data_IF_632798339572
#
_entry.id   IF_632798339572
#
_cell.length_a   1.000
_cell.length_b   1.000
_cell.length_c   1.000
_cell.angle_alpha   90.00
_cell.angle_beta   90.00
_cell.angle_gamma   90.00
#
_symmetry.space_group_name_H-M   'P 1'
#
loop_
_entity.id
_entity.type
_entity.pdbx_description
1 polymer ?
#
# COMPACT_ATOMS: atom_id res chain seq x y z
N UNK A 1 -37.73 41.41 93.14
CA UNK A 1 -35.96 41.96 92.92
C UNK A 1 -36.38 42.38 90.95
N UNK A 2 -36.02 43.58 90.62
CA UNK A 2 -36.03 44.05 89.40
C UNK A 2 -34.61 43.70 88.80
N UNK A 3 -35.02 43.56 87.29
CA UNK A 3 -33.97 43.55 86.75
C UNK A 3 -34.31 44.05 85.39
N UNK A 4 -33.61 45.31 85.04
CA UNK A 4 -34.03 46.46 83.55
C UNK A 4 -33.62 45.49 82.38
N UNK A 5 -34.45 46.22 81.56
CA UNK A 5 -34.54 46.19 80.20
C UNK A 5 -33.44 47.03 79.59
N UNK A 6 -33.03 46.83 78.84
CA UNK A 6 -31.52 47.97 77.83
C UNK A 6 -32.40 47.59 76.34
N UNK A 7 -32.54 48.64 76.10
CA UNK A 7 -32.94 48.55 74.78
C UNK A 7 -31.51 49.20 73.87
N UNK A 8 -30.95 48.08 72.81
CA UNK A 8 -30.65 48.40 71.41
C UNK A 8 -31.03 49.02 70.89
N UNK A 9 -30.29 49.94 70.26
CA UNK A 9 -30.77 50.85 69.31
C UNK A 9 -30.18 50.42 67.87
N UNK A 10 -30.93 50.06 66.77
CA UNK A 10 -30.78 49.73 65.49
C UNK A 10 -30.67 51.07 64.63
N UNK A 11 -29.27 51.22 64.33
CA UNK A 11 -28.83 51.94 63.44
C UNK A 11 -29.02 51.58 61.87
N UNK A 12 -30.01 51.73 61.34
CA UNK A 12 -30.18 52.09 59.96
C UNK A 12 -29.37 52.79 58.71
N UNK A 13 -28.60 51.78 58.26
CA UNK A 13 -27.41 52.14 56.91
C UNK A 13 -28.32 51.94 55.97
N UNK A 14 -27.76 53.68 55.24
CA UNK A 14 -28.65 53.93 54.38
C UNK A 14 -27.55 53.56 53.29
N UNK A 15 -27.81 52.20 52.39
CA UNK A 15 -27.30 51.35 51.07
C UNK A 15 -27.31 52.57 49.79
N UNK A 16 -26.30 53.49 49.61
CA UNK A 16 -26.89 54.37 48.22
C UNK A 16 -26.84 53.58 46.83
N UNK A 17 -27.64 53.73 46.21
CA UNK A 17 -28.24 53.61 44.90
C UNK A 17 -27.06 53.51 43.78
N UNK A 18 -25.97 53.55 44.46
CA UNK A 18 -24.64 53.48 43.34
C UNK A 18 -23.68 51.63 44.30
N UNK A 19 -24.10 51.76 45.26
CA UNK A 19 -23.93 50.35 45.72
C UNK A 19 -24.53 49.08 45.02
N UNK A 20 -26.03 49.42 45.18
CA UNK A 20 -26.88 48.19 44.31
C UNK A 20 -26.02 48.10 43.23
N UNK A 21 -25.90 49.04 42.28
CA UNK A 21 -25.63 49.03 40.82
C UNK A 21 -24.44 48.49 40.42
N UNK A 22 -23.42 48.19 41.02
CA UNK A 22 -22.04 47.83 41.19
C UNK A 22 -21.90 46.55 41.57
N UNK A 23 -22.72 46.12 42.58
CA UNK A 23 -23.40 44.44 43.22
C UNK A 23 -23.61 43.26 42.14
N UNK A 24 -24.96 44.05 41.21
CA UNK A 24 -25.62 43.64 40.22
C UNK A 24 -24.71 43.59 38.79
N UNK A 25 -23.64 44.17 38.45
CA UNK A 25 -22.49 44.26 37.55
C UNK A 25 -21.48 43.13 38.05
N UNK A 26 -21.30 43.40 38.94
CA UNK A 26 -20.20 42.25 39.62
C UNK A 26 -21.08 40.82 39.70
N UNK A 27 -22.38 40.35 40.37
CA UNK A 27 -22.99 39.34 39.79
C UNK A 27 -22.82 38.80 38.16
N UNK A 28 -23.47 39.62 37.03
CA UNK A 28 -23.47 39.26 36.09
C UNK A 28 -21.90 38.79 35.13
N UNK A 29 -20.98 39.20 36.08
CA UNK A 29 -19.71 39.05 35.45
C UNK A 29 -18.95 37.79 36.02
N UNK A 30 -19.75 37.04 37.05
CA UNK A 30 -19.16 35.53 37.34
C UNK A 30 -20.24 34.91 36.63
N UNK A 31 -21.54 34.93 36.43
CA UNK A 31 -22.44 33.91 35.81
C UNK A 31 -21.73 34.09 34.40
N UNK A 32 -21.56 34.95 33.67
CA UNK A 32 -20.78 34.80 32.28
C UNK A 32 -19.35 33.76 32.49
N UNK A 33 -18.72 33.54 33.21
CA UNK A 33 -17.73 32.85 33.98
C UNK A 33 -18.00 31.23 33.35
N UNK A 34 -18.85 31.06 34.11
CA UNK A 34 -19.77 29.53 34.33
C UNK A 34 -20.55 28.97 33.31
N UNK A 35 -20.53 29.37 31.88
CA UNK A 35 -21.10 28.50 30.52
C UNK A 35 -20.39 27.47 30.59
N UNK A 36 -20.72 26.35 30.64
CA UNK A 36 -19.06 25.26 30.08
C UNK A 36 -18.96 25.50 28.82
N UNK A 37 -17.83 25.88 28.95
CA UNK A 37 -17.33 25.54 27.39
C UNK A 37 -17.51 24.12 26.49
N UNK A 38 -18.41 24.16 25.67
CA UNK A 38 -18.65 23.34 25.06
C UNK A 38 -17.86 22.50 25.17
N UNK A 39 -18.06 21.24 25.42
CA UNK A 39 -16.98 19.89 25.37
C UNK A 39 -17.23 20.03 24.04
N UNK A 40 -15.98 19.75 23.46
CA UNK A 40 -15.73 19.72 22.07
C UNK A 40 -16.17 17.81 22.14
N UNK A 41 -17.36 17.93 21.47
CA UNK A 41 -17.39 16.55 21.60
C UNK A 41 -16.57 15.59 20.59
N UNK A 42 -15.72 14.75 21.46
CA UNK A 42 -14.74 14.32 21.10
C UNK A 42 -15.32 12.82 20.13
N UNK A 43 -14.91 13.49 18.76
CA UNK A 43 -15.16 12.69 17.53
C UNK A 43 -15.00 11.59 17.95
N UNK A 44 -15.96 10.77 17.39
CA UNK A 44 -16.14 9.12 17.61
C UNK A 44 -14.78 8.81 16.80
N UNK A 45 -13.27 7.82 17.22
CA UNK A 45 -12.69 7.26 16.50
C UNK A 45 -12.43 7.26 15.08
N UNK A 46 -12.03 6.78 14.26
CA UNK A 46 -11.27 6.23 12.97
C UNK A 46 -11.20 4.84 13.21
N UNK A 47 -12.44 3.99 12.30
CA UNK A 47 -12.14 2.36 12.77
C UNK A 47 -11.21 2.46 11.09
N UNK A 48 -9.88 1.96 11.29
CA UNK A 48 -9.27 1.73 10.25
C UNK A 48 -8.77 0.23 10.18
N UNK A 49 -9.60 -0.24 9.32
CA UNK A 49 -9.55 -2.07 9.31
C UNK A 49 -8.37 -2.49 8.40
N UNK A 50 -7.64 -3.36 8.42
CA UNK A 50 -6.79 -3.90 7.50
C UNK A 50 -7.12 -5.40 7.59
N UNK A 51 -6.80 -5.95 6.43
CA UNK A 51 -6.93 -7.12 5.64
C UNK A 51 -5.81 -7.73 5.35
N UNK A 52 -4.92 -8.46 6.18
CA UNK A 52 -3.47 -8.82 5.80
C UNK A 52 -3.33 -10.29 5.72
N UNK A 53 -2.31 -11.08 5.56
CA UNK A 53 -2.43 -12.84 5.39
C UNK A 53 -0.54 -12.77 6.66
N UNK A 54 -0.94 -14.18 7.33
CA UNK A 54 0.16 -14.02 8.47
C UNK A 54 0.48 -15.17 8.36
N UNK A 55 0.19 -15.82 7.61
CA UNK A 55 0.56 -17.28 7.36
C UNK A 55 1.04 -17.90 5.82
N UNK A 56 1.47 -18.91 5.46
CA UNK A 56 1.38 -19.14 3.76
C UNK A 56 2.48 -18.89 3.57
N UNK A 57 2.49 -18.67 2.09
CA UNK A 57 3.71 -18.44 1.49
C UNK A 57 4.02 -16.82 0.88
N UNK A 58 2.58 -16.33 1.88
CA UNK A 58 2.77 -14.70 1.25
C UNK A 58 2.68 -13.81 2.87
N UNK A 59 2.71 -14.70 3.77
CA UNK A 59 2.94 -14.31 5.09
C UNK A 59 3.65 -12.90 5.55
N UNK A 60 5.47 -12.87 4.43
CA UNK A 60 5.87 -12.13 4.70
C UNK A 60 5.36 -11.14 4.51
N UNK A 61 4.99 -10.82 2.35
CA UNK A 61 4.24 -9.26 2.73
C UNK A 61 3.31 -9.15 3.77
N UNK A 62 1.77 -10.12 4.02
CA UNK A 62 1.08 -9.14 4.85
C UNK A 62 1.73 -9.16 6.02
N UNK A 63 2.82 -9.46 6.82
CA UNK A 63 3.38 -8.96 8.12
C UNK A 63 4.17 -7.35 7.63
N UNK A 64 4.36 -7.56 6.78
CA UNK A 64 4.86 -6.03 6.54
C UNK A 64 3.75 -4.84 6.35
N UNK A 65 2.54 -5.60 5.67
CA UNK A 65 1.60 -4.37 5.54
C UNK A 65 1.28 -3.93 6.59
N UNK A 66 1.07 -5.13 7.87
CA UNK A 66 0.62 -4.22 9.37
C UNK A 66 1.88 -3.43 9.73
N UNK A 67 3.04 -3.72 9.71
CA UNK A 67 4.24 -3.08 10.17
C UNK A 67 3.94 -1.68 9.62
N UNK A 68 3.74 -1.85 8.42
CA UNK A 68 4.10 -0.16 7.52
C UNK A 68 2.60 0.96 7.82
N UNK A 69 1.45 0.08 8.11
CA UNK A 69 0.39 0.65 9.00
C UNK A 69 0.73 1.41 10.42
N UNK A 70 1.30 0.45 11.24
CA UNK A 70 1.52 0.89 12.69
C UNK A 70 2.65 1.68 12.84
N UNK A 71 3.88 2.04 11.44
CA UNK A 71 4.51 2.76 11.48
C UNK A 71 4.26 4.31 11.56
N UNK A 72 3.22 4.24 10.46
CA UNK A 72 2.93 5.57 10.11
C UNK A 72 1.60 5.98 11.31
N UNK A 73 0.97 4.77 11.70
CA UNK A 73 0.15 5.32 12.97
C UNK A 73 0.64 5.56 14.04
N UNK A 74 2.19 5.24 14.48
CA UNK A 74 2.73 5.22 15.91
C UNK A 74 3.21 6.88 15.44
N UNK A 75 4.01 7.05 14.28
CA UNK A 75 4.54 8.00 13.88
C UNK A 75 3.61 9.74 14.26
N UNK A 76 2.29 9.35 13.96
CA UNK A 76 1.09 10.47 13.96
C UNK A 76 0.42 10.08 15.48
N UNK A 77 0.97 9.37 16.22
CA UNK A 77 0.35 8.83 18.25
C UNK A 77 -0.90 8.63 17.61
N UNK A 78 -1.53 7.89 16.97
CA UNK A 78 -2.62 7.30 16.61
C UNK A 78 -3.82 8.39 16.25
N UNK A 79 -3.63 9.50 15.14
CA UNK A 79 -4.28 10.81 16.02
C UNK A 79 -4.17 11.13 13.92
N UNK A 80 -5.17 10.56 12.82
CA UNK A 80 -4.82 11.17 11.42
C UNK A 80 -6.28 11.85 11.10
N UNK A 81 -6.38 12.83 10.45
CA UNK A 81 -7.04 13.68 9.80
C UNK A 81 -7.92 14.51 11.44
N UNK A 82 -7.16 14.50 12.46
CA UNK A 82 -7.69 14.92 13.31
C UNK A 82 -8.87 14.37 14.42
N UNK A 83 -8.68 13.16 13.97
CA UNK A 83 -9.31 12.03 14.96
C UNK A 83 -8.36 11.15 15.18
N UNK A 84 -8.96 10.65 16.78
CA UNK A 84 -8.07 9.16 17.26
C UNK A 84 -8.27 7.92 16.62
N UNK A 85 -7.20 7.08 16.07
CA UNK A 85 -7.75 5.81 15.12
C UNK A 85 -7.87 4.93 15.96
N UNK A 86 -8.65 3.95 15.93
CA UNK A 86 -8.79 2.31 16.05
C UNK A 86 -8.23 1.58 14.82
N UNK A 87 -7.40 0.58 15.18
CA UNK A 87 -6.68 -0.10 14.11
C UNK A 87 -7.15 -1.54 14.56
N UNK A 88 -7.98 -2.27 13.73
CA UNK A 88 -8.41 -3.61 13.53
C UNK A 88 -7.56 -4.00 12.58
N UNK A 89 -6.63 -5.32 12.96
CA UNK A 89 -6.17 -6.46 11.56
C UNK A 89 -6.71 -7.36 11.58
N UNK A 90 -6.94 -8.02 10.70
CA UNK A 90 -7.71 -9.09 10.55
C UNK A 90 -7.13 -9.64 9.38
N UNK A 91 -6.59 -11.15 9.86
CA UNK A 91 -6.15 -12.37 8.85
C UNK A 91 -6.97 -13.24 8.57
N UNK A 92 -6.68 -13.05 6.65
CA UNK A 92 -7.35 -13.06 5.91
C UNK A 92 -7.13 -15.14 5.44
N UNK A 93 -5.92 -15.71 6.10
CA UNK A 93 -5.39 -16.72 6.01
C UNK A 93 -5.04 -17.15 4.18
N UNK A 94 -4.52 -15.60 3.74
CA UNK A 94 -4.70 -16.10 2.01
C UNK A 94 -5.35 -16.50 1.49
N UNK A 95 -6.72 -16.62 1.47
CA UNK A 95 -7.34 -17.26 0.64
C UNK A 95 -8.72 -16.61 0.25
N UNK A 96 -9.34 -16.89 -0.35
CA UNK A 96 -10.97 -16.34 -0.83
C UNK A 96 -12.20 -16.45 0.17
N UNK A 97 -12.29 -17.40 1.22
CA UNK A 97 -13.32 -18.00 1.95
C UNK A 97 -12.92 -16.98 3.25
N UNK A 98 -11.79 -16.96 3.34
CA UNK A 98 -11.29 -16.42 4.58
C UNK A 98 -11.35 -14.59 4.82
N UNK A 99 -10.87 -14.47 3.55
CA UNK A 99 -10.82 -12.72 3.17
C UNK A 99 -12.60 -12.01 2.95
N UNK A 100 -13.32 -12.86 2.66
CA UNK A 100 -14.54 -12.66 2.43
C UNK A 100 -15.34 -12.59 4.01
N UNK A 101 -15.34 -13.64 4.91
CA UNK A 101 -15.46 -13.72 6.16
C UNK A 101 -14.98 -12.19 7.12
N UNK A 102 -13.40 -12.26 7.23
CA UNK A 102 -12.97 -11.09 7.52
C UNK A 102 -13.59 -9.58 6.77
N UNK A 103 -13.26 -9.30 6.21
CA UNK A 103 -14.15 -8.11 5.04
C UNK A 103 -15.75 -7.93 5.76
N UNK A 104 -16.13 -9.23 5.99
CA UNK A 104 -17.99 -9.28 6.93
C UNK A 104 -17.66 -8.68 8.03
N UNK A 105 -16.65 -9.59 8.70
CA UNK A 105 -16.59 -8.83 10.11
C UNK A 105 -16.40 -7.26 10.31
N UNK A 106 -14.84 -6.95 9.24
CA UNK A 106 -14.52 -5.51 9.80
C UNK A 106 -15.74 -5.02 9.30
N UNK A 107 -16.31 -4.92 8.66
CA UNK A 107 -17.73 -3.52 7.85
C UNK A 107 -18.76 -4.04 8.75
N UNK A 108 -19.39 -5.44 9.16
CA UNK A 108 -20.63 -5.47 9.86
C UNK A 108 -20.64 -5.48 11.31
N UNK A 109 -19.41 -6.35 12.10
CA UNK A 109 -19.50 -6.30 13.43
C UNK A 109 -18.63 -5.23 13.87
N UNK A 110 -17.71 -4.77 13.14
CA UNK A 110 -16.46 -3.74 13.84
C UNK A 110 -16.71 -2.30 13.19
N UNK A 111 -17.59 -1.89 12.41
CA UNK A 111 -17.87 -1.01 11.81
C UNK A 111 -16.84 0.13 11.13
N UNK A 112 -16.14 -0.92 10.13
CA UNK A 112 -14.74 0.36 10.19
C UNK A 112 -15.00 1.05 9.07
N UNK A 113 -14.24 2.26 9.03
CA UNK A 113 -14.75 3.26 7.93
C UNK A 113 -14.10 3.63 7.00
N UNK A 114 -12.81 2.42 6.36
CA UNK A 114 -12.05 2.45 5.67
C UNK A 114 -11.22 1.00 5.54
N UNK A 115 -11.12 0.15 4.61
CA UNK A 115 -10.49 -1.44 4.98
C UNK A 115 -9.22 -0.98 4.09
N UNK A 116 -7.84 -1.54 4.32
CA UNK A 116 -6.75 -1.38 4.18
C UNK A 116 -6.31 -2.68 3.29
N UNK A 117 -5.75 -3.20 2.33
CA UNK A 117 -5.70 -4.41 2.06
C UNK A 117 -6.80 -4.95 0.78
N UNK A 118 -6.91 -6.57 0.67
CA UNK A 118 -6.10 -7.13 1.03
C UNK A 118 -4.62 -7.55 0.04
N UNK A 119 -3.68 -8.08 0.60
CA UNK A 119 -2.70 -8.75 -0.08
C UNK A 119 -2.71 -9.46 -1.63
N UNK A 120 -3.76 -10.26 -1.88
CA UNK A 120 -3.51 -10.75 -2.93
C UNK A 120 -4.84 -10.67 -4.24
N UNK A 121 -4.74 -10.82 -5.21
CA UNK A 121 -5.38 -10.43 -6.52
C UNK A 121 -6.66 -11.64 -6.05
N UNK A 122 -6.39 -12.76 -5.77
CA UNK A 122 -8.09 -13.41 -5.85
C UNK A 122 -8.25 -13.05 -4.67
N UNK A 123 -8.02 -12.95 -3.59
CA UNK A 123 -8.34 -12.12 -2.06
C UNK A 123 -9.45 -10.80 -2.57
N UNK A 124 -9.37 -9.94 -3.49
CA UNK A 124 -9.57 -8.51 -4.03
C UNK A 124 -10.85 -8.93 -4.52
N UNK A 125 -10.73 -9.78 -6.09
CA UNK A 125 -11.70 -10.51 -6.40
C UNK A 125 -12.74 -10.61 -6.10
N UNK A 126 -12.49 -12.04 -4.62
CA UNK A 126 -13.33 -12.67 -3.98
C UNK A 126 -14.49 -11.62 -3.14
N UNK A 127 -14.20 -10.20 -3.11
CA UNK A 127 -14.49 -9.39 -2.19
C UNK A 127 -15.16 -8.01 -2.93
N UNK A 128 -14.37 -7.92 -3.95
CA UNK A 128 -15.26 -6.52 -4.87
C UNK A 128 -16.63 -6.48 -4.71
N UNK A 129 -17.41 -7.53 -5.46
CA UNK A 129 -18.84 -7.07 -5.23
C UNK A 129 -19.67 -6.89 -3.97
N UNK A 130 -19.14 -7.32 -2.48
CA UNK A 130 -19.46 -6.51 -1.40
C UNK A 130 -18.62 -5.96 -0.84
N UNK A 131 -17.60 -5.34 -1.30
CA UNK A 131 -17.03 -3.65 -1.26
C UNK A 131 -17.98 -2.70 -1.85
N UNK A 132 -18.57 -3.25 -3.30
CA UNK A 132 -19.21 -2.30 -3.71
C UNK A 132 -20.52 -1.93 -3.72
N UNK A 133 -21.32 -3.65 -3.20
CA UNK A 133 -22.98 -3.24 -2.04
C UNK A 133 -22.86 -2.79 -1.12
N UNK A 134 -21.48 -3.11 -0.15
CA UNK A 134 -21.71 -1.81 1.03
C UNK A 134 -21.09 -0.40 0.81
N UNK A 135 -20.92 -0.32 -0.26
CA UNK A 135 -19.95 1.08 -0.62
C UNK A 135 -18.80 1.67 0.39
N UNK A 136 -18.02 0.37 0.72
CA UNK A 136 -16.57 0.38 1.88
C UNK A 136 -15.77 0.98 0.96
N UNK A 137 -15.25 2.13 1.34
CA UNK A 137 -13.66 2.64 0.57
C UNK A 137 -12.88 1.49 0.85
N UNK A 138 -12.40 1.43 -0.14
CA UNK A 138 -10.78 0.35 0.32
C UNK A 138 -9.53 0.72 -0.46
N UNK A 139 -8.87 0.83 0.08
CA UNK A 139 -7.34 1.17 -0.48
C UNK A 139 -6.54 -0.55 -0.24
N UNK A 140 -6.43 -0.87 -1.55
CA UNK A 140 -5.92 -1.94 -2.03
C UNK A 140 -4.35 -2.17 -2.70
N UNK A 141 -3.57 -2.88 -1.94
CA UNK A 141 -2.02 -3.12 -2.45
C UNK A 141 -2.11 -4.75 -3.50
N UNK A 142 -3.85 -5.60 -3.56
CA UNK A 142 -3.53 -6.25 -4.35
C UNK A 142 -3.62 -5.73 -5.70
N UNK A 143 -3.24 -6.55 -6.52
CA UNK A 143 -2.89 -5.48 -7.93
C UNK A 143 -3.79 -6.42 -9.21
N UNK A 144 -4.63 -6.87 -8.95
CA UNK A 144 -5.66 -7.28 -9.40
C UNK A 144 -6.21 -6.41 -10.77
N UNK A 145 -5.79 -6.34 -11.76
CA UNK A 145 -5.65 -5.32 -13.16
C UNK A 145 -7.07 -4.96 -13.49
N UNK A 146 -8.07 -5.92 -13.83
CA UNK A 146 -9.18 -5.62 -14.37
C UNK A 146 -9.95 -4.83 -12.89
N UNK A 147 -9.97 -4.90 -11.52
CA UNK A 147 -10.45 -4.16 -10.91
C UNK A 147 -10.48 -2.48 -11.37
N UNK A 148 -9.40 -2.03 -11.86
CA UNK A 148 -8.78 -0.58 -12.02
C UNK A 148 -9.11 -0.47 -13.79
N UNK A 149 -9.30 -1.12 -14.63
CA UNK A 149 -9.35 -1.40 -16.02
C UNK A 149 -10.79 -1.67 -16.67
N UNK A 150 -10.83 -2.68 -16.93
CA UNK A 150 -12.30 -3.32 -17.42
C UNK A 150 -13.30 -3.90 -16.53
N UNK A 151 -13.15 -3.28 -15.47
CA UNK A 151 -14.44 -3.79 -14.39
C UNK A 151 -14.13 -3.07 -13.25
N UNK A 152 -14.11 -1.85 -13.41
CA UNK A 152 -13.47 -1.00 -12.15
C UNK A 152 -14.47 -0.94 -10.80
N UNK A 153 -14.03 -0.71 -10.01
CA UNK A 153 -15.04 -0.56 -8.42
C UNK A 153 -14.80 0.83 -8.13
N UNK A 154 -15.78 1.41 -7.98
CA UNK A 154 -15.77 2.84 -7.87
C UNK A 154 -15.49 3.33 -6.09
N UNK A 155 -15.36 2.08 -5.37
CA UNK A 155 -14.97 1.74 -3.76
C UNK A 155 -13.40 1.05 -3.82
N UNK A 156 -12.49 0.74 -4.73
CA UNK A 156 -11.92 0.34 -4.75
C UNK A 156 -10.30 1.61 -5.20
N UNK A 157 -9.72 1.90 -4.51
CA UNK A 157 -8.22 2.75 -4.69
C UNK A 157 -7.14 2.10 -4.89
N UNK A 158 -5.95 2.29 -5.67
CA UNK A 158 -4.76 1.21 -6.01
C UNK A 158 -4.04 2.36 -5.48
N UNK A 159 -2.71 2.48 -4.97
CA UNK A 159 -1.93 3.32 -4.92
C UNK A 159 -0.63 2.66 -5.12
N UNK A 160 -0.71 1.25 -5.31
CA UNK A 160 0.33 0.42 -5.44
C UNK A 160 1.26 0.59 -6.72
N UNK A 161 -0.11 -0.31 -8.00
CA UNK A 161 0.32 -0.28 -8.86
C UNK A 161 -0.94 -1.37 -9.48
N UNK A 162 -1.28 -2.09 -10.82
CA UNK A 162 -1.15 -3.10 -11.30
C UNK A 162 -0.38 -4.00 -11.08
N UNK A 163 -0.59 -5.40 -11.44
CA UNK A 163 0.48 -6.55 -11.66
C UNK A 163 1.06 -6.00 -12.64
N UNK A 164 0.51 -5.72 -14.32
CA UNK A 164 1.06 -5.31 -15.25
C UNK A 164 2.03 -4.03 -15.38
N UNK A 165 1.26 -3.18 -14.53
CA UNK A 165 2.23 -1.99 -14.66
C UNK A 165 3.63 -1.52 -14.23
N UNK A 166 3.77 -2.65 -13.10
CA UNK A 166 5.63 -2.94 -13.20
C UNK A 166 6.32 -3.40 -13.87
N UNK A 167 5.84 -4.26 -14.53
CA UNK A 167 6.23 -5.46 -15.58
C UNK A 167 6.39 -4.87 -16.99
N UNK A 168 5.53 -3.42 -17.02
CA UNK A 168 5.12 -2.52 -18.39
C UNK A 168 6.90 -2.07 -18.71
N UNK A 169 7.27 -1.40 -17.60
CA UNK A 169 8.76 -0.65 -17.64
C UNK A 169 9.95 -1.67 -17.93
N UNK A 170 9.55 -3.07 -17.01
CA UNK A 170 11.12 -3.79 -16.76
C UNK A 170 10.46 -4.55 -18.51
N UNK A 171 9.71 -4.74 -19.09
CA UNK A 171 9.85 -5.70 -20.35
C UNK A 171 10.43 -4.58 -21.51
N UNK A 172 9.97 -3.00 -21.73
CA UNK A 172 11.19 -2.03 -22.16
C UNK A 172 12.28 -2.33 -21.89
N UNK A 173 12.68 -2.09 -20.67
CA UNK A 173 14.06 -2.17 -19.96
C UNK A 173 14.97 -3.09 -20.65
N UNK A 174 14.23 -4.66 -20.48
CA UNK A 174 14.97 -5.39 -21.12
C UNK A 174 15.35 -5.57 -22.26
N UNK A 175 14.41 -5.09 -23.50
CA UNK A 175 14.96 -4.97 -24.75
C UNK A 175 15.22 -3.76 -25.02
N UNK A 176 15.32 -2.91 -24.88
CA UNK A 176 16.07 -1.60 -25.05
C UNK A 176 17.30 -1.20 -24.08
N UNK A 177 17.72 -1.66 -22.74
CA UNK A 177 19.04 -1.10 -22.44
C UNK A 177 20.03 -2.79 -21.90
N UNK A 178 18.89 -3.61 -21.89
CA UNK A 178 19.69 -5.25 -21.22
C UNK A 178 20.11 -5.77 -22.87
N UNK A 179 19.72 -5.41 -23.91
CA UNK A 179 19.25 -6.00 -25.15
C UNK A 179 18.80 -7.20 -25.11
N UNK A 180 18.12 -8.01 -24.22
CA UNK A 180 17.83 -8.89 -24.81
C UNK A 180 17.02 -8.82 -25.88
N UNK A 181 17.13 -10.63 -26.13
CA UNK A 181 15.75 -10.44 -27.79
C UNK A 181 15.00 -11.91 -27.46
N UNK A 182 15.50 -12.57 -26.36
CA UNK A 182 14.77 -14.19 -26.48
C UNK A 182 14.41 -14.38 -24.56
N UNK A 183 13.68 -14.30 -24.41
CA UNK A 183 13.47 -14.41 -22.91
C UNK A 183 12.43 -15.64 -22.47
N UNK A 184 12.92 -16.61 -21.28
CA UNK A 184 11.74 -17.63 -21.06
C UNK A 184 10.94 -16.53 -19.68
N UNK A 185 9.85 -17.12 -19.63
CA UNK A 185 9.29 -16.32 -17.90
C UNK A 185 8.80 -17.49 -16.85
N UNK A 186 8.81 -17.24 -15.61
CA UNK A 186 8.81 -18.18 -14.95
C UNK A 186 7.59 -17.28 -13.65
N UNK A 187 6.59 -17.61 -13.53
CA UNK A 187 6.06 -17.17 -12.60
C UNK A 187 4.89 -18.29 -11.82
N UNK A 188 4.24 -17.84 -10.87
CA UNK A 188 2.98 -18.54 -10.18
C UNK A 188 2.14 -18.53 -11.54
N UNK A 189 1.36 -19.88 -11.27
CA UNK A 189 -0.19 -20.40 -11.82
C UNK A 189 -1.48 -19.62 -11.02
N UNK A 190 -1.51 -18.46 -11.33
CA UNK A 190 -2.71 -17.57 -10.73
C UNK A 190 -2.62 -15.88 -11.49
N UNK A 191 -4.00 -15.55 -11.03
CA UNK A 191 -3.91 -13.81 -11.99
C UNK A 191 -3.17 -12.95 -11.92
N UNK A 192 -2.17 -12.80 -10.57
CA UNK A 192 -1.05 -12.07 -10.46
C UNK A 192 -0.50 -11.87 -11.65
N UNK A 193 0.76 -13.38 -11.50
CA UNK A 193 1.52 -13.88 -12.18
C UNK A 193 0.92 -14.12 -13.52
N UNK A 194 -0.10 -14.28 -14.00
CA UNK A 194 -0.47 -14.00 -15.57
C UNK A 194 -0.39 -12.67 -16.25
N UNK A 195 -1.00 -11.58 -15.09
CA UNK A 195 -0.43 -10.13 -15.23
C UNK A 195 0.44 -9.74 -15.63
N UNK A 196 1.47 -10.44 -14.26
CA UNK A 196 3.12 -10.16 -14.02
C UNK A 196 3.47 -10.03 -15.59
N UNK A 197 3.72 -11.23 -15.86
CA UNK A 197 3.82 -11.93 -17.16
C UNK A 197 3.38 -11.41 -19.06
N UNK A 198 2.30 -10.56 -18.38
CA UNK A 198 1.53 -10.52 -19.94
C UNK A 198 2.01 -8.65 -19.64
N UNK A 199 2.26 -8.05 -18.79
CA UNK A 199 2.37 -6.66 -19.14
C UNK A 199 3.92 -6.65 -19.68
N UNK A 200 4.73 -7.92 -18.80
CA UNK A 200 6.42 -7.84 -19.17
C UNK A 200 6.12 -7.98 -20.90
N UNK A 201 5.59 -8.87 -21.22
CA UNK A 201 5.71 -9.89 -22.50
C UNK A 201 4.95 -8.71 -23.82
N UNK A 202 3.85 -7.59 -22.89
CA UNK A 202 3.83 -6.59 -24.04
C UNK A 202 4.39 -5.87 -24.33
N UNK A 203 5.11 -5.41 -23.42
CA UNK A 203 6.17 -4.17 -23.45
C UNK A 203 7.48 -4.86 -24.19
N UNK A 204 7.37 -5.97 -23.99
CA UNK A 204 8.68 -6.26 -24.22
C UNK A 204 8.93 -6.78 -25.78
N UNK A 205 8.04 -7.09 -26.55
CA UNK A 205 7.38 -7.31 -27.73
C UNK A 205 7.28 -6.25 -28.40
N UNK A 206 6.74 -5.53 -27.84
CA UNK A 206 6.78 -3.82 -28.56
C UNK A 206 8.31 -3.37 -29.31
N UNK A 207 9.15 -3.51 -28.15
CA UNK A 207 10.50 -2.74 -28.60
C UNK A 207 11.53 -3.97 -29.24
N UNK A 208 10.54 -5.33 -29.83
CA UNK A 208 11.58 -6.19 -30.64
C UNK A 208 11.84 -7.35 -29.53
N UNK A 209 11.41 -7.71 -28.82
CA UNK A 209 11.89 -8.53 -27.57
C UNK A 209 10.71 -10.19 -28.05
N UNK A 210 11.16 -11.43 -27.68
CA UNK A 210 10.33 -12.29 -27.99
C UNK A 210 10.61 -13.27 -26.64
N UNK A 211 9.13 -13.66 -26.11
CA UNK A 211 9.10 -14.72 -25.28
C UNK A 211 8.66 -15.92 -25.80
N UNK A 212 9.81 -16.71 -25.57
CA UNK A 212 9.73 -18.11 -26.14
C UNK A 212 9.81 -18.84 -25.27
N UNK A 213 9.30 -19.45 -24.28
CA UNK A 213 8.63 -20.16 -23.06
C UNK A 213 7.72 -19.38 -22.16
N UNK A 214 6.78 -20.06 -21.41
CA UNK A 214 6.13 -19.51 -20.02
C UNK A 214 6.03 -21.20 -19.23
N UNK A 215 6.75 -20.51 -17.89
CA UNK A 215 6.68 -21.73 -16.98
C UNK A 215 5.51 -21.60 -15.63
N UNK A 216 5.24 -22.71 -15.51
CA UNK A 216 3.76 -21.72 -14.60
C UNK A 216 4.01 -22.60 -13.22
N UNK A 217 4.27 -22.51 -12.35
CA UNK A 217 4.51 -23.54 -10.80
C UNK A 217 3.30 -22.70 -10.21
N UNK A 218 2.78 -24.00 -9.15
CA UNK A 218 1.94 -23.52 -8.22
C UNK A 218 2.34 -22.73 -7.06
N UNK A 219 1.67 -22.02 -6.41
CA UNK A 219 1.62 -20.66 -5.60
C UNK A 219 2.86 -21.55 -4.10
N UNK A 220 2.12 -22.27 -4.24
CA UNK A 220 2.59 -23.54 -2.80
C UNK A 220 3.70 -24.64 -3.26
N UNK A 221 4.62 -24.27 -4.85
CA UNK A 221 5.57 -25.40 -4.96
C UNK A 221 6.42 -25.35 -3.93
N UNK A 222 6.86 -26.48 -3.85
CA UNK A 222 7.79 -27.20 -2.58
C UNK A 222 9.67 -27.02 -3.33
N UNK A 223 9.70 -27.35 -4.51
CA UNK A 223 10.66 -27.46 -5.52
C UNK A 223 10.53 -26.84 -6.84
N UNK A 224 11.67 -25.65 -6.96
CA UNK A 224 11.75 -24.88 -8.33
C UNK A 224 12.28 -25.64 -9.75
N UNK A 225 13.28 -27.02 -9.38
CA UNK A 225 14.09 -27.27 -10.19
C UNK A 225 13.74 -28.11 -11.24
N UNK A 226 12.38 -28.89 -11.16
CA UNK A 226 11.74 -28.47 -12.62
C UNK A 226 11.40 -27.94 -13.67
N UNK A 227 11.28 -26.46 -13.01
CA UNK A 227 10.67 -25.61 -13.92
C UNK A 227 12.28 -25.58 -14.12
N UNK A 228 13.25 -24.98 -13.62
CA UNK A 228 14.62 -24.37 -13.99
C UNK A 228 15.01 -24.99 -15.10
N UNK A 229 14.99 -26.70 -15.32
CA UNK A 229 15.50 -27.47 -15.81
C UNK A 229 14.77 -27.28 -17.37
N UNK A 230 13.81 -26.26 -17.42
CA UNK A 230 13.08 -26.08 -18.76
C UNK A 230 13.81 -24.73 -18.86
N UNK A 231 14.85 -23.91 -18.58
CA UNK A 231 15.14 -22.43 -19.03
C UNK A 231 16.72 -22.94 -19.82
N UNK A 232 16.29 -22.84 -20.90
CA UNK A 232 17.36 -22.67 -22.26
C UNK A 232 16.94 -22.03 -23.38
N UNK A 233 17.92 -21.95 -24.12
CA UNK A 233 17.40 -21.28 -25.43
C UNK A 233 17.02 -19.74 -25.61
N UNK A 234 17.83 -18.76 -24.42
CA UNK A 234 17.09 -18.01 -24.58
C UNK A 234 18.43 -16.99 -24.06
N UNK A 235 18.24 -15.72 -24.04
CA UNK A 235 19.16 -14.82 -23.29
C UNK A 235 19.13 -13.81 -22.37
N UNK A 236 17.86 -14.03 -21.32
CA UNK A 236 17.33 -13.93 -20.09
C UNK A 236 16.32 -14.69 -19.76
N UNK A 237 15.78 -14.46 -18.28
CA UNK A 237 15.29 -15.03 -17.39
C UNK A 237 13.75 -13.41 -16.93
N UNK A 238 12.85 -13.86 -17.51
CA UNK A 238 11.61 -12.91 -16.46
C UNK A 238 10.76 -13.54 -15.45
N UNK A 239 11.28 -13.75 -14.13
CA UNK A 239 10.38 -13.87 -13.17
C UNK A 239 9.54 -13.14 -12.26
N UNK A 240 7.98 -13.84 -12.33
CA UNK A 240 7.48 -12.76 -11.57
C UNK A 240 6.34 -13.25 -10.33
N UNK A 241 7.44 -14.05 -9.43
CA UNK A 241 6.76 -14.43 -8.16
C UNK A 241 6.90 -13.57 -7.19
N UNK A 242 5.50 -13.94 -6.09
CA UNK A 242 5.16 -13.55 -5.03
C UNK A 242 5.65 -13.67 -3.66
N UNK A 243 5.40 -12.94 -2.46
CA UNK A 243 5.73 -13.35 -1.19
C UNK A 243 7.58 -13.70 -0.99
N UNK A 244 7.85 -15.01 -0.46
CA UNK A 244 9.21 -15.47 -0.55
C UNK A 244 9.50 -16.80 -1.80
N UNK A 245 8.81 -16.99 -2.47
CA UNK A 245 8.76 -17.29 -3.51
C UNK A 245 10.44 -17.34 -4.47
N UNK A 246 10.29 -15.59 -4.51
CA UNK A 246 11.67 -15.45 -5.54
C UNK A 246 13.34 -15.92 -4.93
N UNK A 247 13.03 -16.23 -3.59
CA UNK A 247 14.12 -16.46 -2.85
C UNK A 247 14.55 -18.05 -3.26
N UNK A 248 13.65 -18.48 -3.33
CA UNK A 248 13.35 -20.12 -3.93
C UNK A 248 13.93 -20.25 -5.09
N UNK A 249 12.97 -19.90 -5.82
CA UNK A 249 13.60 -19.84 -6.74
C UNK A 249 14.99 -19.46 -7.46
N UNK A 250 15.76 -18.22 -6.93
CA UNK A 250 17.07 -17.65 -6.97
C UNK A 250 18.19 -18.84 -6.94
N UNK A 251 17.54 -19.51 -5.60
CA UNK A 251 18.65 -20.19 -5.39
C UNK A 251 18.59 -21.42 -6.17
N UNK A 252 17.34 -22.43 -6.49
CA UNK A 252 17.45 -23.05 -7.43
C UNK A 252 18.23 -22.79 -9.01
N UNK A 253 17.78 -21.64 -9.23
CA UNK A 253 18.30 -21.29 -10.08
C UNK A 253 19.86 -21.42 -10.30
N UNK A 254 20.72 -20.74 -9.16
CA UNK A 254 21.62 -20.68 -9.06
C UNK A 254 22.87 -22.20 -9.06
N UNK A 255 22.09 -22.83 -8.17
CA UNK A 255 21.87 -24.12 -8.14
C UNK A 255 22.42 -25.04 -9.69
N UNK A 256 21.52 -24.68 -10.58
CA UNK A 256 21.56 -25.41 -11.44
C UNK A 256 22.12 -24.70 -12.12
N UNK A 257 23.31 -24.24 -12.00
CA UNK A 257 24.50 -23.07 -12.36
C UNK A 257 23.91 -22.59 -13.67
N UNK A 258 22.74 -21.95 -13.94
CA UNK A 258 22.58 -21.44 -14.99
C UNK A 258 23.03 -19.96 -14.62
N UNK A 259 23.26 -19.03 -16.07
CA UNK A 259 23.80 -17.79 -15.97
C UNK A 259 23.00 -17.18 -16.75
N UNK A 260 22.05 -16.77 -17.12
CA UNK A 260 21.21 -15.78 -17.93
C UNK A 260 20.87 -15.07 -16.91
N UNK A 261 21.06 -13.87 -17.68
CA UNK A 261 20.45 -12.17 -16.77
C UNK A 261 18.83 -12.80 -16.05
N UNK A 262 18.75 -12.44 -15.20
CA UNK A 262 17.42 -12.43 -14.43
C UNK A 262 16.66 -11.31 -14.38
N UNK A 263 15.66 -10.47 -14.80
CA UNK A 263 14.75 -9.56 -14.48
C UNK A 263 13.42 -9.99 -13.97
N UNK A 264 13.11 -9.16 -12.89
CA UNK A 264 11.87 -9.46 -12.11
C UNK A 264 11.07 -8.00 -12.21
N UNK A 265 9.85 -8.59 -12.04
CA UNK A 265 8.68 -7.48 -10.84
C UNK A 265 9.06 -7.00 -10.12
N UNK A 266 8.08 -6.44 -8.87
CA UNK A 266 7.90 -5.59 -7.74
C UNK A 266 8.39 -6.29 -6.42
N UNK A 267 8.03 -7.33 -6.77
CA UNK A 267 7.79 -8.45 -5.28
C UNK A 267 9.41 -9.33 -5.67
N UNK A 268 9.76 -9.67 -6.87
CA UNK A 268 11.53 -9.91 -6.91
C UNK A 268 12.58 -9.74 -6.57
N UNK A 269 12.59 -8.51 -6.39
CA UNK A 269 13.54 -8.07 -5.90
C UNK A 269 12.95 -6.79 -4.58
N UNK A 270 12.21 -7.15 -4.35
CA UNK A 270 11.58 -6.84 -3.06
C UNK A 270 12.96 -6.27 -1.78
N UNK A 271 13.32 -5.14 -1.31
CA UNK A 271 13.97 -4.84 -0.27
C UNK A 271 14.07 -5.70 0.78
N UNK A 272 12.99 -5.50 1.31
CA UNK A 272 12.48 -6.62 2.16
C UNK A 272 13.45 -7.80 2.50
N UNK A 273 13.59 -8.48 1.41
CA UNK A 273 14.37 -9.73 0.62
C UNK A 273 15.45 -9.81 1.05
N UNK A 274 16.64 -8.64 0.68
CA UNK A 274 17.86 -8.12 0.72
C UNK A 274 18.72 -8.69 1.87
N UNK A 275 17.70 -8.96 2.93
CA UNK A 275 18.32 -9.69 4.04
C UNK A 275 18.51 -11.07 4.42
N UNK A 276 17.98 -11.81 3.27
CA UNK A 276 17.84 -13.63 2.77
C UNK A 276 18.53 -13.66 1.52
N UNK A 277 18.53 -12.53 0.69
CA UNK A 277 19.41 -13.01 -0.25
C UNK A 277 21.04 -13.14 -0.37
N UNK A 278 21.94 -13.72 -0.59
CA UNK A 278 23.22 -14.24 -0.92
C UNK A 278 23.77 -13.58 -2.19
N UNK A 279 24.76 -14.49 -2.72
CA UNK A 279 25.45 -14.47 -3.83
C UNK A 279 24.49 -14.76 -5.39
N UNK A 280 23.72 -15.41 -5.05
CA UNK A 280 22.51 -15.89 -6.36
C UNK A 280 21.95 -14.89 -6.50
N UNK A 281 21.71 -13.46 -5.79
CA UNK A 281 20.66 -12.73 -6.35
C UNK A 281 21.59 -11.18 -7.18
N UNK A 282 22.99 -11.55 -6.46
CA UNK A 282 24.09 -10.71 -7.13
C UNK A 282 24.00 -10.30 -9.29
N UNK A 283 23.33 -9.24 -9.56
CA UNK A 283 22.79 -8.85 -10.99
C UNK A 283 20.99 -8.98 -11.13
N UNK A 284 20.43 -9.40 -10.75
CA UNK A 284 18.83 -9.84 -10.60
C UNK A 284 18.95 -8.21 -10.91
N UNK A 285 17.96 -7.60 -11.48
CA UNK A 285 17.33 -6.82 -12.06
C UNK A 285 16.05 -6.49 -11.64
N UNK A 286 15.28 -5.89 -11.24
CA UNK A 286 13.93 -5.55 -10.70
C UNK A 286 13.60 -4.29 -11.22
N UNK A 287 12.23 -4.01 -11.71
CA UNK A 287 11.17 -3.08 -11.33
C UNK A 287 10.30 -2.94 -10.23
N UNK A 288 10.00 -1.40 -9.61
CA UNK A 288 8.95 -1.62 -8.27
C UNK A 288 8.85 -0.16 -7.98
N UNK A 289 7.78 0.27 -7.44
CA UNK A 289 7.83 1.59 -7.05
C UNK A 289 8.04 1.82 -6.19
N UNK A 290 8.43 0.91 -5.02
CA UNK A 290 9.64 1.58 -3.91
C UNK A 290 10.82 1.15 -4.19
N UNK A 291 11.60 1.95 -3.48
CA UNK A 291 13.19 1.88 -3.52
C UNK A 291 13.68 2.26 -2.18
N UNK A 292 14.58 1.27 -1.20
CA UNK A 292 15.18 1.50 0.01
C UNK A 292 16.46 2.71 -0.54
N UNK A 293 16.42 2.78 -1.94
CA UNK A 293 17.76 4.01 -1.98
C UNK A 293 17.28 5.08 -2.81
N UNK A 294 16.08 5.23 -2.46
CA UNK A 294 15.89 6.73 -2.48
C UNK A 294 15.83 7.39 -1.54
N UNK A 295 17.16 8.62 -1.89
CA UNK A 295 17.75 9.60 -0.36
C UNK A 295 16.63 10.70 -0.69
N UNK A 296 15.26 10.90 0.32
CA UNK A 296 14.53 11.31 0.39
C UNK A 296 14.03 11.60 2.46
N UNK A 297 14.07 12.66 2.69
CA UNK A 297 13.28 12.63 3.63
C UNK A 297 12.63 12.36 4.65
N UNK A 298 10.97 11.93 3.54
CA UNK A 298 10.15 10.91 3.87
C UNK A 298 10.85 9.14 3.87
N UNK A 299 11.40 9.03 2.63
CA UNK A 299 11.82 7.58 2.77
C UNK A 299 12.79 7.32 4.19
N UNK A 300 13.54 8.19 4.42
CA UNK A 300 14.39 8.33 5.90
C UNK A 300 13.78 7.35 6.87
N UNK A 301 12.74 8.91 7.09
CA UNK A 301 11.58 8.51 8.43
C UNK A 301 10.96 7.15 8.31
N UNK A 302 10.71 7.08 6.91
CA UNK A 302 9.85 5.35 6.76
C UNK A 302 11.10 4.37 7.29
N UNK A 303 12.19 4.18 7.03
CA UNK A 303 12.99 3.30 7.02
C UNK A 303 13.23 3.05 8.68
N UNK A 304 13.80 4.45 8.99
CA UNK A 304 13.89 4.31 10.47
C UNK A 304 12.87 4.07 11.53
N UNK A 305 11.52 4.35 11.10
CA UNK A 305 10.71 3.87 12.07
C UNK A 305 10.26 2.34 11.95
N UNK A 306 10.86 1.32 11.03
CA UNK A 306 10.39 0.27 10.35
C UNK A 306 11.60 -0.43 11.34
N UNK A 307 12.99 0.36 11.13
CA UNK A 307 14.13 -0.43 12.15
C UNK A 307 13.45 -0.01 13.45
N UNK A 308 13.66 0.94 13.96
CA UNK A 308 13.44 1.22 15.12
C UNK A 308 11.90 0.25 16.11
N UNK A 309 11.13 0.11 15.24
CA UNK A 309 9.86 -0.38 15.84
C UNK A 309 9.72 -1.95 15.52
N UNK A 310 10.72 -2.83 15.20
CA UNK A 310 10.55 -3.91 14.03
C UNK A 310 11.83 -4.81 14.06
N UNK A 311 12.93 -3.95 13.81
CA UNK A 311 14.46 -4.18 13.50
C UNK A 311 14.24 -4.76 12.27
N UNK A 312 13.34 -4.55 11.13
CA UNK A 312 13.03 -5.07 9.81
C UNK A 312 13.00 -3.95 8.87
N UNK A 313 13.92 -4.52 7.95
CA UNK A 313 14.32 -3.20 6.73
C UNK A 313 12.57 -3.64 5.72
N UNK A 314 12.14 -2.66 5.06
CA UNK A 314 11.32 -1.90 4.67
C UNK A 314 10.98 -2.75 3.47
N UNK A 315 10.21 -3.59 2.36
CA UNK A 315 9.58 -3.73 1.67
C UNK A 315 8.79 -2.83 1.09
N UNK A 316 8.45 -2.74 -0.17
CA UNK A 316 7.24 -2.91 -0.86
C UNK A 316 5.90 -2.53 -0.09
N UNK A 317 5.67 -3.42 0.17
CA UNK A 317 4.22 -3.73 0.82
C UNK A 317 4.24 -3.05 1.98
N UNK A 318 5.15 -3.05 3.15
CA UNK A 318 5.29 -1.97 4.27
C UNK A 318 5.50 -0.13 3.93
N UNK A 319 6.30 -0.35 2.48
CA UNK A 319 5.82 0.82 2.06
C UNK A 319 4.65 1.72 1.71
N UNK A 320 4.01 0.86 1.04
CA UNK A 320 2.86 1.49 0.50
C UNK A 320 1.63 1.33 1.14
N UNK A 321 1.48 0.29 2.01
CA UNK A 321 0.50 0.48 3.35
C UNK A 321 0.78 1.69 4.11
N UNK A 322 2.11 2.52 4.03
CA UNK A 322 2.46 3.31 4.64
C UNK A 322 1.74 4.66 4.09
N UNK A 323 1.61 4.46 2.79
CA UNK A 323 1.26 5.92 1.85
C UNK A 323 -0.26 5.43 1.78
N UNK A 324 -0.97 4.28 1.84
CA UNK A 324 -2.44 4.25 1.97
C UNK A 324 -2.55 5.04 3.05
N UNK A 325 -2.02 4.76 4.25
CA UNK A 325 -2.28 5.71 5.78
C UNK A 325 -1.89 7.20 5.19
N UNK A 326 -1.11 7.65 4.38
CA UNK A 326 -0.79 9.32 3.95
C UNK A 326 -2.02 9.48 3.43
N UNK A 327 -2.30 8.90 2.38
CA UNK A 327 -3.23 9.27 1.34
C UNK A 327 -4.81 8.87 2.26
N UNK A 328 -5.10 7.90 3.18
CA UNK A 328 -6.23 8.23 4.09
C UNK A 328 -6.07 9.66 5.06
N UNK A 329 -5.15 9.84 5.65
CA UNK A 329 -4.89 10.66 6.51
C UNK A 329 -5.26 11.93 5.82
N UNK A 330 -4.94 12.48 4.95
CA UNK A 330 -4.88 13.39 3.58
C UNK A 330 -6.58 13.40 3.17
N UNK A 331 -7.23 12.44 2.72
CA UNK A 331 -8.38 12.79 2.42
C UNK A 331 -9.00 12.91 3.74
N UNK A 332 -9.24 12.65 4.79
CA UNK A 332 -9.67 12.81 6.11
C UNK A 332 -9.25 14.31 6.23
N UNK A 333 -8.58 14.92 6.25
CA UNK A 333 -8.21 16.49 6.68
C UNK A 333 -8.63 17.36 5.67
N UNK A 334 -9.14 16.61 4.43
CA UNK A 334 -9.40 17.81 3.23
C UNK A 334 -11.67 17.42 2.69
N UNK A 335 -11.43 16.66 3.91
CA UNK A 335 -13.35 16.10 4.47
C UNK A 335 -13.41 16.57 6.01
N UNK A 336 -12.58 17.42 6.51
CA UNK A 336 -12.99 17.99 7.96
C UNK A 336 -13.19 16.70 8.83
N UNK A 337 -12.99 15.88 8.52
CA UNK A 337 -12.57 14.58 9.62
C UNK A 337 -13.92 13.13 9.16
N UNK A 338 -14.86 14.00 8.07
CA UNK A 338 -15.90 13.29 8.22
C UNK A 338 -15.60 12.15 7.03
N UNK A 339 -15.67 10.66 7.64
CA UNK A 339 -15.70 9.65 6.33
C UNK A 339 -17.34 8.93 6.54
N UNK A 340 -18.01 9.90 7.02
CA UNK A 340 -19.61 9.17 7.35
C UNK A 340 -20.36 8.67 5.70
N UNK A 341 -19.90 10.41 5.35
CA UNK A 341 -20.69 10.10 3.73
C UNK A 341 -19.30 9.15 2.82
N UNK A 342 -19.95 7.43 2.37
CA UNK A 342 -18.81 7.05 1.87
C UNK A 342 -18.86 7.39 0.81
N UNK A 343 -19.43 8.28 -0.26
CA UNK A 343 -19.55 8.52 -1.73
C UNK A 343 -18.31 9.76 -1.69
N UNK A 344 -18.63 11.00 -0.38
CA UNK A 344 -17.87 12.29 -0.70
C UNK A 344 -16.41 11.36 0.02
N UNK A 345 -16.03 10.63 0.58
CA UNK A 345 -14.92 10.65 1.43
C UNK A 345 -14.14 9.78 -0.14
N UNK A 346 -14.79 8.87 -0.43
CA UNK A 346 -14.40 8.37 -1.79
C UNK A 346 -13.89 9.28 -2.92
N UNK A 347 -14.71 10.43 -2.83
CA UNK A 347 -14.31 11.55 -3.71
C UNK A 347 -13.12 12.15 -3.49
N UNK A 348 -12.88 12.49 -2.46
CA UNK A 348 -11.95 12.90 -1.24
C UNK A 348 -10.40 11.86 -1.53
N UNK A 349 -10.84 10.93 -0.93
CA UNK A 349 -9.65 9.99 -1.50
C UNK A 349 -8.90 9.56 -3.20
N UNK A 350 -9.79 10.04 -3.61
CA UNK A 350 -9.63 10.00 -5.62
C UNK A 350 -8.82 10.94 -5.40
N UNK A 351 -9.44 12.46 -4.88
CA UNK A 351 -8.27 13.70 -5.24
C UNK A 351 -7.10 13.82 -4.52
N UNK A 352 -6.42 12.64 -3.86
CA UNK A 352 -5.23 12.79 -3.33
C UNK A 352 -4.08 13.09 -4.23
N UNK A 353 -3.13 14.23 -4.56
CA UNK A 353 -1.87 14.09 -4.81
C UNK A 353 -0.66 14.44 -4.23
N UNK A 354 0.25 13.30 -3.75
CA UNK A 354 1.22 13.24 -2.67
C UNK A 354 2.48 13.90 -3.79
N UNK A 355 3.29 14.51 -3.13
CA UNK A 355 4.45 14.96 -3.70
C UNK A 355 5.65 14.30 -2.64
N UNK A 356 5.42 13.50 -1.33
CA UNK A 356 6.68 13.62 -0.17
C UNK A 356 5.85 12.32 0.37
N UNK A 357 5.75 10.90 -0.27
CA UNK A 357 5.87 10.16 0.54
C UNK A 357 7.39 9.17 -0.28
N UNK A 358 7.29 7.67 1.10
CA UNK A 358 8.88 7.04 0.76
C UNK A 358 8.41 6.42 -0.50
N UNK A 359 7.89 6.48 -1.41
CA UNK A 359 7.52 5.99 -2.78
C UNK A 359 8.19 6.96 -3.94
N UNK A 360 8.11 8.23 -3.34
CA UNK A 360 8.08 9.28 -4.41
C UNK A 360 6.61 9.86 -4.79
N UNK A 361 6.62 10.97 -5.81
CA UNK A 361 5.11 11.29 -5.88
C UNK A 361 4.28 10.92 -6.18
N UNK A 362 2.64 10.46 -6.22
CA UNK A 362 1.77 10.03 -6.78
C UNK A 362 0.16 10.14 -6.84
N UNK A 363 -0.75 10.37 -8.08
CA UNK A 363 -1.94 10.50 -8.22
C UNK A 363 -2.77 9.48 -8.38
N UNK A 364 -3.75 9.73 -8.75
CA UNK A 364 -4.51 8.27 -9.46
C UNK A 364 -4.87 9.39 -10.78
N UNK A 365 -5.38 8.12 -11.35
CA UNK A 365 -6.09 8.23 -12.53
C UNK A 365 -8.11 8.05 -12.26
N UNK A 366 -8.50 8.02 -13.59
CA UNK A 366 -10.19 8.40 -13.50
C UNK A 366 -10.68 6.93 -13.23
N UNK A 367 -9.73 5.94 -13.34
CA UNK A 367 -10.35 4.55 -12.56
C UNK A 367 -9.89 4.19 -11.76
N UNK A 368 -9.42 4.67 -10.87
CA UNK A 368 -8.81 4.86 -9.15
C UNK A 368 -7.48 4.03 -9.39
N UNK A 369 -6.53 3.94 -10.22
CA UNK A 369 -5.47 3.91 -10.07
C UNK A 369 -4.46 4.23 -10.13
N UNK A 370 -3.27 4.33 -9.35
CA UNK A 370 -2.20 5.26 -8.95
C UNK A 370 -1.39 5.40 -10.78
N UNK A 371 -1.39 6.60 -10.67
CA UNK A 371 -0.25 7.05 -11.50
C UNK A 371 1.15 7.43 -10.91
N UNK A 372 2.61 6.88 -11.17
CA UNK A 372 3.39 7.19 -9.90
C UNK A 372 4.76 7.02 -10.74
N UNK A 373 5.56 7.02 -9.52
CA UNK A 373 7.37 6.57 -10.16
C UNK A 373 7.42 5.29 -9.62
N UNK A 374 8.26 4.38 -10.73
CA UNK A 374 8.67 3.31 -10.93
C UNK A 374 10.63 2.99 -11.03
N UNK A 375 11.02 2.29 -10.46
CA UNK A 375 12.79 2.11 -10.61
C UNK A 375 13.20 1.06 -10.77
N UNK A 376 13.70 1.36 -11.40
CA UNK A 376 14.79 -0.08 -11.72
C UNK A 376 15.59 0.04 -11.05
N UNK A 377 16.02 -1.35 -10.50
CA UNK A 377 16.58 -1.44 -9.48
C UNK A 377 17.58 -2.70 -9.55
N UNK A 378 18.80 -2.53 -9.49
CA UNK A 378 20.33 -3.87 -9.67
C UNK A 378 20.80 -4.52 -8.71
N UNK A 379 20.55 -5.34 -7.89
CA UNK A 379 21.25 -6.05 -6.78
C UNK A 379 22.56 -5.91 -7.39
N UNK A 380 23.34 -5.29 -5.87
CA UNK A 380 24.78 -5.17 -6.19
C UNK A 380 25.45 -5.26 -4.55
N UNK A 381 26.79 -5.40 -5.15
CA UNK A 381 27.23 -5.10 -3.11
C UNK A 381 27.13 -3.85 -3.30
N UNK A 382 27.46 -3.14 -4.04
CA UNK A 382 28.22 -1.92 -3.55
C UNK A 382 26.92 -0.97 -3.07
N UNK A 383 27.29 0.03 -2.40
CA UNK A 383 26.04 1.16 -1.25
C UNK A 383 25.70 0.25 -0.10
N UNK A 384 25.88 -1.03 0.14
CA UNK A 384 25.06 -1.87 0.94
C UNK A 384 24.85 -1.25 2.79
N UNK A 385 23.81 -0.92 3.12
CA UNK A 385 23.89 -0.27 4.23
C UNK A 385 23.09 -1.20 4.66
N UNK A 386 22.82 -0.50 6.42
CA UNK A 386 21.60 -1.57 7.47
C UNK A 386 22.25 -2.69 7.65
N UNK A 387 23.64 -3.07 7.79
CA UNK A 387 23.71 -4.65 7.63
C UNK A 387 23.79 -5.33 6.62
N UNK A 388 23.34 -5.04 5.80
CA UNK A 388 22.73 -5.86 4.27
C UNK A 388 24.30 -6.44 3.39
N UNK A 389 24.13 -7.37 3.40
CA UNK A 389 25.47 -7.83 2.15
C UNK A 389 25.37 -7.55 1.09
N UNK A 390 24.33 -7.45 0.55
CA UNK A 390 23.65 -6.86 -1.20
C UNK A 390 22.24 -5.42 -1.23
N UNK A 391 22.63 -5.07 -1.91
CA UNK A 391 21.80 -3.81 -2.05
C UNK A 391 21.20 -3.41 -3.37
N UNK A 392 19.80 -3.26 -3.37
CA UNK A 392 19.23 -2.67 -4.33
C UNK A 392 19.09 -1.09 -5.05
N UNK A 393 20.79 -1.00 -5.88
CA UNK A 393 20.84 0.52 -6.94
C UNK A 393 19.88 0.86 -7.70
N UNK A 394 19.34 1.89 -7.29
CA UNK A 394 18.85 2.24 -8.43
C UNK A 394 19.34 3.15 -9.48
N UNK A 395 19.12 2.39 -10.78
CA UNK A 395 19.95 2.12 -12.35
C UNK A 395 19.28 3.13 -13.07
N UNK A 396 17.57 3.35 -12.90
CA UNK A 396 16.65 3.44 -13.85
C UNK A 396 15.35 4.05 -13.76
N UNK A 397 14.54 5.36 -13.74
CA UNK A 397 13.48 5.57 -13.39
C UNK A 397 12.60 6.66 -14.08
N UNK A 398 11.65 5.54 -14.06
CA UNK A 398 10.08 6.50 -14.97
C UNK A 398 9.76 6.99 -13.88
N UNK A 399 9.07 8.40 -14.70
CA UNK A 399 7.92 8.96 -13.96
C UNK A 399 6.60 8.73 -14.39
N UNK A 400 5.37 8.89 -13.65
CA UNK A 400 4.13 8.84 -14.10
C UNK A 400 4.11 7.89 -14.71
N UNK A 401 4.06 6.40 -14.31
CA UNK A 401 3.85 5.51 -15.62
C UNK A 401 2.48 5.31 -14.79
N UNK A 402 1.43 4.99 -15.93
CA UNK A 402 -0.04 4.82 -15.98
C UNK A 402 -0.11 3.08 -16.00
N UNK A 403 -1.23 2.90 -15.67
CA UNK A 403 -1.44 1.57 -15.97
C UNK A 403 -1.43 0.90 -17.38
N UNK A 404 -1.76 1.73 -18.30
CA UNK A 404 -1.72 1.77 -19.20
C UNK A 404 -0.32 1.81 -20.03
N UNK A 405 0.54 1.88 -19.66
CA UNK A 405 1.63 2.43 -19.99
C UNK A 405 2.13 3.19 -21.67
N UNK A 406 2.36 3.22 -22.07
CA UNK A 406 2.47 3.97 -23.76
C UNK A 406 1.21 3.97 -23.99
N UNK A 407 0.87 2.83 -24.15
CA UNK A 407 -1.12 2.80 -24.92
C UNK A 407 -1.66 3.37 -25.04
N UNK A 408 -2.43 4.25 -25.37
CA UNK A 408 -4.01 5.22 -25.59
C UNK A 408 -4.85 3.19 -24.82
N UNK A 409 -5.40 4.42 -24.01
CA UNK A 409 -6.33 3.69 -22.96
C UNK A 409 -7.45 2.66 -23.93
N UNK A 410 -7.58 3.52 -24.73
CA UNK A 410 -8.79 2.38 -25.45
C UNK A 410 -8.33 1.05 -25.83
N UNK A 411 -7.07 0.96 -26.79
CA UNK A 411 -6.24 0.59 -27.55
C UNK A 411 -5.98 -0.58 -26.67
N UNK A 412 -5.30 -0.34 -25.27
CA UNK A 412 -5.04 -1.17 -24.16
C UNK A 412 -6.28 -2.17 -23.57
N UNK A 413 -7.56 -1.52 -23.25
CA UNK A 413 -8.26 -2.22 -22.90
C UNK A 413 -9.62 -3.37 -24.34
N UNK A 414 -8.91 -2.63 -25.30
CA UNK A 414 -10.08 -3.57 -26.78
C UNK A 414 -8.80 -4.91 -26.76
N UNK A 415 -7.48 -4.99 -25.87
CA UNK A 415 -6.53 -6.30 -26.02
C UNK A 415 -7.62 -7.53 -24.64
N UNK A 416 -7.54 -8.60 -24.84
CA UNK A 416 -8.12 -9.28 -24.19
C UNK A 416 -7.33 -9.27 -22.43
N UNK A 417 -7.88 -9.83 -21.56
CA UNK A 417 -7.04 -9.98 -20.21
C UNK A 417 -5.94 -10.79 -20.02
N UNK A 418 -4.75 -10.48 -19.46
CA UNK A 418 -4.43 -10.99 -19.31
C UNK A 418 -4.45 -12.84 -18.57
N UNK A 419 -4.19 -13.56 -19.25
CA UNK A 419 -4.27 -15.15 -18.95
C UNK A 419 -2.86 -15.64 -19.07
N UNK A 420 -2.86 -16.88 -18.98
CA UNK A 420 -2.10 -17.51 -19.40
C UNK A 420 -1.29 -18.06 -20.35
N UNK A 421 -2.28 -18.11 -21.40
CA UNK A 421 -2.77 -18.23 -22.53
C UNK A 421 -2.37 -16.67 -23.40
N UNK A 422 -2.74 -16.04 -22.48
CA UNK A 422 -2.42 -14.33 -23.32
C UNK A 422 -1.79 -13.56 -22.69
N UNK A 423 -0.48 -12.65 -23.77
CA UNK A 423 -0.25 -12.74 -25.25
C UNK A 423 0.43 -14.09 -25.21
N UNK A 424 -0.27 -14.78 -26.20
CA UNK A 424 0.05 -16.23 -27.13
C UNK A 424 2.19 -15.98 -27.24
N UNK A 425 2.70 -17.30 -27.20
CA UNK A 425 3.79 -17.00 -27.58
C UNK A 425 3.89 -16.72 -28.92
N UNK A 426 4.78 -15.93 -29.42
CA UNK A 426 5.06 -15.44 -30.70
C UNK A 426 6.70 -16.59 -31.04
N UNK A 427 6.60 -16.57 -32.34
CA UNK A 427 7.48 -17.52 -32.96
C UNK A 427 8.80 -16.80 -33.14
N UNK A 428 9.80 -16.95 -32.69
CA UNK A 428 11.21 -15.29 -32.72
C UNK A 428 11.52 -15.84 -34.19
#
# INVERSE_FOLDING_TARGET
MSRKLTSSNVSSRNVSRRAVLAGTAAGAAAALSRFPTPAIAQSEPFRLGLLTVKTGPLAQGGIQMEQGVLTYLKEKNYTIGGRKVDFISADTGGNPAGTKTKAQELVERDKVDVILGPLAAFELYAISDYIKEQKMPTLSLAAADNLTQRLPNPYLLRALATSSQAMQPMGHYAATELKLKRVVTVTEDFAFGYEQIGGFQAAFQQDGGCVVNKLWPPLATPDYTPYVAQIADCDGVCQGFAGSNPLRFMKAYASAGLKYPVVTGETGGDDALLKSYGDEAIGLVGCCPYTLDLETDANHRFIDGMIKNYDAIPGQYAALLYVNCQVVDAALKASGGDAGDKDKFMAALKAVNLTETPRGPLKFDHLNNVIGTFYIRRIGTEGAKYGLKVWNKTIKTYENVSQFWTWPEAEFLAHPVYSRDYPALTKC
#
